data_IF_340102020729
#
_entry.id   IF_340102020729
#
_cell.length_a   1.000
_cell.length_b   1.000
_cell.length_c   1.000
_cell.angle_alpha   90.00
_cell.angle_beta   90.00
_cell.angle_gamma   90.00
#
_symmetry.space_group_name_H-M   'P 1'
#
loop_
_entity.id
_entity.type
_entity.pdbx_description
1 polymer ?
#
# COMPACT_ATOMS: atom_id res chain seq x y z
N UNK A 1 -9.18 8.39 -1.21
CA UNK A 1 -8.76 8.01 -0.35
C UNK A 1 -8.01 9.07 0.22
N UNK A 2 -7.87 9.66 1.57
CA UNK A 2 -6.96 11.09 1.73
C UNK A 2 -5.44 10.72 2.13
N UNK A 3 -5.52 9.67 2.67
CA UNK A 3 -3.58 9.46 3.06
C UNK A 3 -3.85 7.67 2.61
N UNK A 4 -2.27 7.22 1.91
CA UNK A 4 -2.10 5.77 1.29
C UNK A 4 -2.01 4.99 3.52
N UNK A 5 -2.38 4.11 3.44
CA UNK A 5 -2.89 2.72 4.49
C UNK A 5 -1.14 2.59 5.23
N UNK A 6 -0.06 3.40 5.52
CA UNK A 6 1.12 2.93 5.96
C UNK A 6 0.81 2.39 7.59
N UNK A 7 1.41 1.70 7.86
CA UNK A 7 1.87 1.23 9.26
C UNK A 7 2.02 2.22 10.08
N UNK A 8 1.78 2.42 11.43
CA UNK A 8 2.12 3.68 12.79
C UNK A 8 3.38 3.12 13.05
N UNK A 9 4.33 3.88 13.05
CA UNK A 9 5.92 3.67 13.27
C UNK A 9 5.95 4.10 14.79
N UNK A 10 5.40 4.32 15.49
CA UNK A 10 5.28 4.02 17.05
C UNK A 10 4.30 2.60 17.34
N UNK A 11 3.62 1.52 16.66
CA UNK A 11 3.39 0.43 16.74
C UNK A 11 4.45 -0.94 17.12
N UNK A 12 4.38 -1.12 18.01
CA UNK A 12 5.44 -2.01 18.65
C UNK A 12 5.53 -3.24 17.88
N UNK A 13 4.62 -3.63 17.50
CA UNK A 13 5.38 -4.62 16.12
C UNK A 13 5.63 -3.79 15.24
N UNK A 14 5.51 -2.84 14.54
CA UNK A 14 5.80 -2.33 13.15
C UNK A 14 7.29 -2.58 14.28
N UNK A 15 7.62 -1.62 14.70
CA UNK A 15 8.80 -1.54 15.49
C UNK A 15 9.71 -2.90 15.59
N UNK A 16 9.16 -3.52 15.86
CA UNK A 16 9.92 -5.23 16.04
C UNK A 16 10.48 -5.76 14.94
N UNK A 17 9.25 -5.79 14.04
CA UNK A 17 9.21 -6.13 12.17
C UNK A 17 10.82 -5.21 11.67
N UNK A 18 10.67 -4.29 11.85
CA UNK A 18 11.38 -3.19 11.18
C UNK A 18 12.93 -3.77 11.47
N UNK A 19 13.19 -4.42 12.96
CA UNK A 19 14.29 -4.13 13.05
C UNK A 19 15.14 -5.33 12.13
N UNK A 20 14.27 -6.36 11.64
CA UNK A 20 14.23 -7.41 10.71
C UNK A 20 14.94 -6.93 9.61
N UNK A 21 14.63 -5.99 9.21
CA UNK A 21 15.00 -5.60 7.58
C UNK A 21 16.33 -4.78 7.62
N UNK A 22 17.07 -4.36 6.68
CA UNK A 22 17.85 -3.05 6.18
C UNK A 22 17.56 -2.00 5.83
N UNK A 23 16.40 -1.94 5.11
CA UNK A 23 15.94 -0.72 4.70
C UNK A 23 14.02 -0.80 4.91
N UNK A 24 13.58 -1.25 6.12
CA UNK A 24 12.31 -1.16 6.61
C UNK A 24 11.36 -0.36 5.73
N UNK A 25 11.70 0.89 5.42
CA UNK A 25 10.50 1.44 4.69
C UNK A 25 10.41 0.62 3.47
N UNK A 26 11.20 0.53 2.48
CA UNK A 26 11.43 -0.66 1.21
C UNK A 26 10.43 -1.97 1.52
N UNK A 27 11.50 -2.40 2.38
CA UNK A 27 11.46 -4.18 2.65
C UNK A 27 10.06 -4.47 3.45
N UNK A 28 9.81 -3.58 4.03
CA UNK A 28 8.21 -4.23 4.94
C UNK A 28 7.26 -2.98 5.12
N UNK A 29 7.39 -1.49 5.24
CA UNK A 29 6.35 -1.09 5.01
C UNK A 29 5.25 -0.53 4.12
N UNK A 30 6.18 -0.27 2.68
CA UNK A 30 5.81 -0.58 1.37
C UNK A 30 4.69 -1.54 1.05
N UNK A 31 5.12 -2.66 1.12
CA UNK A 31 4.39 -4.24 1.12
C UNK A 31 3.63 -4.77 1.83
N UNK A 32 3.53 -3.99 2.98
CA UNK A 32 2.41 -3.88 3.99
C UNK A 32 0.83 -3.08 3.35
N UNK A 33 1.57 -1.59 3.33
CA UNK A 33 0.22 -0.81 2.90
C UNK A 33 0.22 -1.01 1.59
N UNK A 34 0.78 -1.64 0.95
CA UNK A 34 -0.39 -2.61 -1.00
C UNK A 34 -0.64 -3.71 -0.25
N UNK A 35 -0.40 -4.54 0.54
CA UNK A 35 -1.74 -5.48 1.23
C UNK A 35 -2.98 -4.68 1.83
N UNK A 36 -2.78 -4.24 2.31
CA UNK A 36 -3.84 -3.67 2.98
C UNK A 36 -4.84 -2.62 1.96
N UNK A 37 -3.80 -2.06 0.96
CA UNK A 37 -5.04 -1.19 -0.39
C UNK A 37 -5.60 -2.03 -0.87
N UNK A 38 -4.62 -3.13 -1.41
CA UNK A 38 -5.52 -5.05 -2.36
C UNK A 38 -6.89 -5.07 -1.52
N UNK A 39 -6.97 -5.46 -0.20
CA UNK A 39 -7.48 -5.88 0.75
C UNK A 39 -8.86 -5.14 0.73
N UNK A 40 -8.78 -3.23 0.76
CA UNK A 40 -9.64 -2.04 0.51
C UNK A 40 -10.32 -2.64 -0.85
N UNK A 41 -9.67 -2.48 -2.19
CA UNK A 41 -9.65 -2.94 -3.11
C UNK A 41 -10.91 -4.08 -3.60
N UNK A 42 -10.42 -5.45 -2.94
CA UNK A 42 -11.44 -6.59 -2.56
C UNK A 42 -12.86 -5.99 -2.20
N UNK A 43 -13.08 -4.69 -1.55
CA UNK A 43 -14.12 -4.85 -1.05
C UNK A 43 -15.31 -3.88 -2.62
N UNK A 44 -14.48 -3.38 -3.02
CA UNK A 44 -14.89 -2.65 -4.38
C UNK A 44 -15.11 -3.47 -5.88
N UNK A 45 -14.18 -4.47 -5.70
CA UNK A 45 -14.28 -5.65 -7.00
C UNK A 45 -14.41 -7.13 -6.02
N UNK A 46 -15.85 -7.59 -6.64
CA UNK A 46 -15.94 -8.91 -5.85
C UNK A 46 -15.75 -10.06 -6.81
N UNK A 47 -15.98 -9.65 -8.11
CA UNK A 47 -16.37 -10.52 -9.43
C UNK A 47 -16.04 -10.03 -10.75
N UNK A 48 -15.54 -11.09 -11.33
CA UNK A 48 -14.77 -10.63 -12.58
C UNK A 48 -15.47 -9.64 -13.79
N UNK A 49 -16.76 -9.41 -13.24
CA UNK A 49 -17.76 -8.54 -14.37
C UNK A 49 -18.20 -7.13 -13.40
N UNK A 50 -17.45 -7.03 -12.03
CA UNK A 50 -17.54 -5.91 -11.34
C UNK A 50 -16.67 -4.65 -11.74
N UNK A 51 -17.20 -3.47 -12.21
CA UNK A 51 -16.26 -2.50 -12.34
C UNK A 51 -16.56 -1.31 -11.39
N UNK A 52 -14.87 -0.20 -11.01
CA UNK A 52 -14.72 0.03 -10.08
C UNK A 52 -13.89 1.19 -10.16
N UNK A 53 -13.89 2.08 -9.81
CA UNK A 53 -12.90 3.55 -9.86
C UNK A 53 -12.36 3.47 -8.43
N UNK A 54 -11.19 3.67 -8.58
CA UNK A 54 -10.30 4.25 -6.95
C UNK A 54 -9.86 5.48 -7.21
N UNK A 55 -9.76 6.48 -6.45
CA UNK A 55 -9.25 7.82 -6.85
C UNK A 55 -7.88 8.03 -5.13
N UNK A 56 -6.91 8.40 -5.78
CA UNK A 56 -5.92 8.38 -4.31
C UNK A 56 -5.69 9.35 -5.08
N UNK A 57 -5.44 10.44 -3.97
CA UNK A 57 -5.16 12.25 -4.13
C UNK A 57 -3.60 12.02 -3.45
N UNK A 58 -2.51 11.34 -3.70
CA UNK A 58 -1.38 10.93 -3.04
C UNK A 58 0.00 11.44 -3.91
N UNK A 59 0.36 12.67 -3.83
CA UNK A 59 1.09 12.90 -4.73
C UNK A 59 2.71 11.76 -5.08
N UNK A 60 2.92 11.14 -4.00
CA UNK A 60 3.90 10.27 -3.43
C UNK A 60 3.59 8.95 -4.81
N UNK A 61 2.77 8.94 -5.10
CA UNK A 61 2.82 8.09 -6.08
C UNK A 61 3.64 7.89 -7.51
N UNK A 62 3.84 9.50 -7.83
CA UNK A 62 3.90 10.02 -8.99
C UNK A 62 5.50 10.02 -8.22
N UNK A 63 5.71 11.14 -7.51
CA UNK A 63 7.22 11.62 -7.37
C UNK A 63 8.22 11.07 -6.59
N UNK A 64 7.80 9.64 -6.08
CA UNK A 64 8.71 8.27 -5.46
C UNK A 64 8.68 7.30 -6.43
N UNK A 65 10.43 7.27 -6.19
CA UNK A 65 10.66 5.60 -7.11
C UNK A 65 9.49 4.38 -6.56
N UNK A 66 9.55 4.37 -5.17
CA UNK A 66 8.32 3.23 -4.71
C UNK A 66 6.64 3.59 -5.66
N UNK A 67 6.42 4.58 -5.95
CA UNK A 67 4.92 4.99 -6.18
C UNK A 67 4.67 4.41 -7.58
N UNK A 68 5.79 3.94 -8.58
CA UNK A 68 5.73 2.60 -9.46
C UNK A 68 5.26 1.46 -9.28
N UNK A 69 6.08 0.97 -8.01
CA UNK A 69 5.52 -0.19 -6.93
C UNK A 69 4.59 -0.59 -6.87
N UNK A 70 3.87 0.53 -6.00
CA UNK A 70 1.82 0.47 -5.89
C UNK A 70 1.16 0.37 -7.25
N UNK A 71 1.54 0.87 -8.32
CA UNK A 71 0.77 0.97 -9.91
C UNK A 71 0.75 -0.37 -10.11
N UNK A 72 1.82 -1.09 -10.23
CA UNK A 72 2.24 -2.92 -10.82
C UNK A 72 1.46 -3.48 -9.47
N UNK A 73 0.65 -3.23 -8.32
CA UNK A 73 0.31 -3.62 -7.36
C UNK A 73 -1.06 -4.04 -7.72
N UNK A 74 -1.66 -2.87 -8.67
CA UNK A 74 -3.01 -2.79 -8.44
C UNK A 74 -3.81 -3.66 -9.59
N UNK A 75 -5.14 -4.42 -9.07
CA UNK A 75 -5.49 -5.11 -10.28
C UNK A 75 -5.99 -4.18 -11.58
N UNK A 76 -5.28 -4.65 -13.26
CA UNK A 76 -6.13 -4.09 -14.32
C UNK A 76 -7.04 -4.62 -14.96
#
# INVERSE_FOLDING_TARGET
MFKLPFLVPTDPIYIARSAEYSDPFAEYAIPEMILKLRQGIGRLIRSPQDTGVIIIFDDRLVTTSWGARLADALPT
#
